data_IF_697946309857
#
_entry.id   IF_697946309857
#
_cell.length_a   1.000
_cell.length_b   1.000
_cell.length_c   1.000
_cell.angle_alpha   90.00
_cell.angle_beta   90.00
_cell.angle_gamma   90.00
#
_symmetry.space_group_name_H-M   'P 1'
#
loop_
_entity.id
_entity.type
_entity.pdbx_description
1 polymer ?
#
# COMPACT_ATOMS: atom_id res chain seq x y z
N UNK A 1 -13.88 -50.90 -37.17
CA UNK A 1 -13.52 -50.77 -36.20
C UNK A 1 -12.04 -50.49 -35.77
N UNK A 2 -11.71 -48.99 -35.55
CA UNK A 2 -12.04 -48.28 -34.42
C UNK A 2 -11.73 -46.92 -34.60
N UNK A 3 -12.65 -46.21 -33.72
CA UNK A 3 -12.45 -45.04 -33.39
C UNK A 3 -11.38 -44.35 -32.87
N UNK A 4 -10.73 -43.48 -33.09
CA UNK A 4 -9.65 -41.97 -31.93
C UNK A 4 -9.82 -41.10 -32.25
N UNK A 5 -10.79 -40.31 -32.08
CA UNK A 5 -10.85 -38.87 -32.10
C UNK A 5 -9.79 -38.28 -31.31
N UNK A 6 -9.10 -37.66 -32.04
CA UNK A 6 -7.81 -37.11 -30.93
C UNK A 6 -8.55 -36.00 -30.24
N UNK A 7 -8.88 -35.64 -29.20
CA UNK A 7 -9.69 -34.23 -29.06
C UNK A 7 -8.64 -33.24 -28.87
N UNK A 8 -8.49 -32.04 -29.40
CA UNK A 8 -7.22 -31.04 -28.84
C UNK A 8 -8.13 -30.12 -27.28
N UNK A 9 -7.12 -30.63 -27.00
CA UNK A 9 -7.29 -30.38 -25.55
C UNK A 9 -6.87 -28.43 -25.73
N UNK A 10 -8.15 -28.15 -25.32
CA UNK A 10 -8.60 -26.24 -25.24
C UNK A 10 -7.69 -25.86 -23.75
N UNK A 11 -6.59 -25.52 -24.26
CA UNK A 11 -6.05 -24.43 -23.48
C UNK A 11 -6.77 -23.10 -23.05
N UNK A 12 -7.61 -23.92 -22.14
CA UNK A 12 -8.31 -22.85 -21.61
C UNK A 12 -7.69 -21.34 -21.09
N UNK A 13 -7.05 -20.28 -21.64
CA UNK A 13 -6.29 -19.06 -21.81
C UNK A 13 -6.82 -18.50 -20.55
N UNK A 14 -6.58 -18.67 -19.42
CA UNK A 14 -7.16 -17.89 -17.96
C UNK A 14 -7.45 -16.59 -18.61
N UNK A 15 -8.85 -16.61 -18.20
CA UNK A 15 -9.68 -14.97 -18.86
C UNK A 15 -8.39 -14.16 -18.26
N UNK A 16 -8.31 -13.07 -18.69
CA UNK A 16 -7.24 -11.50 -17.53
C UNK A 16 -8.64 -11.45 -16.68
N UNK A 17 -8.49 -11.86 -15.73
CA UNK A 17 -9.56 -11.49 -14.20
C UNK A 17 -8.93 -10.22 -14.54
N UNK A 18 -10.54 -8.96 -14.74
CA UNK A 18 -10.17 -7.76 -14.71
C UNK A 18 -10.07 -7.56 -13.11
N UNK A 19 -8.80 -6.63 -13.40
CA UNK A 19 -8.45 -6.68 -12.02
C UNK A 19 -9.07 -5.21 -11.76
N UNK A 20 -9.96 -4.99 -10.72
CA UNK A 20 -10.56 -3.90 -10.50
C UNK A 20 -9.72 -2.97 -9.43
N UNK A 21 -9.16 -1.89 -10.90
CA UNK A 21 -8.01 -1.11 -10.20
C UNK A 21 -8.83 0.06 -9.51
N UNK A 22 -8.81 -0.38 -8.26
CA UNK A 22 -9.31 0.64 -7.03
C UNK A 22 -7.26 1.61 -6.61
N UNK A 23 -8.26 3.05 -6.79
CA UNK A 23 -7.64 3.86 -6.70
C UNK A 23 -6.77 3.71 -4.68
N UNK A 24 -5.47 4.31 -5.16
CA UNK A 24 -5.35 3.76 -3.47
C UNK A 24 -6.07 4.35 -2.51
N UNK A 25 -6.12 5.57 -2.82
CA UNK A 25 -7.15 7.04 -1.53
C UNK A 25 -8.36 5.97 -1.32
N UNK A 26 -9.26 4.93 -2.25
CA UNK A 26 -10.25 4.74 -1.73
C UNK A 26 -9.74 3.12 -0.58
N UNK A 27 -8.91 2.91 -1.27
CA UNK A 27 -8.47 1.60 -0.80
C UNK A 27 -7.93 2.22 0.74
N UNK A 28 -7.05 2.97 1.32
CA UNK A 28 -6.99 3.84 2.24
C UNK A 28 -8.35 4.01 3.35
N UNK A 29 -9.24 4.41 2.79
CA UNK A 29 -10.43 4.55 3.65
C UNK A 29 -10.78 3.43 3.94
N UNK A 30 -11.53 2.46 2.68
CA UNK A 30 -11.74 1.49 3.29
C UNK A 30 -10.89 0.54 4.82
N UNK A 31 -9.33 0.57 4.05
CA UNK A 31 -8.64 0.03 5.54
C UNK A 31 -8.59 0.80 7.04
N UNK A 32 -8.31 1.83 6.64
CA UNK A 32 -9.36 3.19 7.89
C UNK A 32 -10.62 2.66 8.53
N UNK A 33 -11.42 2.58 7.55
CA UNK A 33 -12.85 1.74 8.56
C UNK A 33 -12.70 0.88 8.87
N UNK A 34 -12.09 -0.39 8.49
CA UNK A 34 -11.69 -1.49 9.16
C UNK A 34 -10.66 -1.27 10.70
N UNK A 35 -10.37 -0.72 9.96
CA UNK A 35 -9.29 -0.44 11.54
C UNK A 35 -9.88 0.30 12.75
N UNK A 36 -10.65 0.85 12.45
CA UNK A 36 -11.94 0.89 13.47
C UNK A 36 -12.90 -0.31 13.48
N UNK A 37 -13.61 -0.35 12.89
CA UNK A 37 -14.20 -1.82 13.34
C UNK A 37 -13.50 -2.84 13.87
N UNK A 38 -12.44 -2.91 13.85
CA UNK A 38 -11.39 -3.79 14.71
C UNK A 38 -11.18 -3.05 16.34
N UNK A 39 -11.92 -1.97 16.06
CA UNK A 39 -11.58 -0.66 17.31
C UNK A 39 -10.55 -0.48 17.99
N UNK A 40 -9.63 -0.01 16.67
CA UNK A 40 -8.36 0.65 17.31
C UNK A 40 -9.12 1.85 17.56
N UNK A 41 -8.31 2.53 18.25
CA UNK A 41 -8.35 4.06 19.16
C UNK A 41 -8.65 5.17 17.49
N UNK A 42 -9.42 5.83 18.31
CA UNK A 42 -9.52 6.88 16.77
C UNK A 42 -8.83 7.94 17.15
N UNK A 43 -7.21 8.04 18.04
CA UNK A 43 -5.97 8.55 17.64
C UNK A 43 -5.08 7.67 17.09
N UNK A 44 -5.42 6.35 16.94
CA UNK A 44 -4.73 5.35 16.02
C UNK A 44 -5.00 5.73 14.59
N UNK A 45 -6.35 5.68 14.14
CA UNK A 45 -6.84 5.66 12.80
C UNK A 45 -6.19 7.36 12.27
N UNK A 46 -6.33 8.24 13.27
CA UNK A 46 -5.63 9.38 12.93
C UNK A 46 -4.60 9.78 12.59
N UNK A 47 -3.70 9.12 13.55
CA UNK A 47 -2.37 8.61 13.11
C UNK A 47 -2.15 8.09 11.47
N UNK A 48 -2.87 7.14 11.52
CA UNK A 48 -2.69 6.21 9.69
C UNK A 48 -2.66 7.11 8.87
N UNK A 49 -4.22 7.76 8.73
CA UNK A 49 -5.09 8.74 7.72
C UNK A 49 -3.83 9.68 7.33
N UNK A 50 -3.18 10.40 8.34
CA UNK A 50 -2.56 11.68 8.37
C UNK A 50 -0.82 10.92 7.43
N UNK A 51 -0.16 10.12 8.58
CA UNK A 51 0.66 9.15 7.55
C UNK A 51 0.27 8.54 5.86
N UNK A 52 -0.59 8.60 5.83
CA UNK A 52 -1.31 8.15 4.15
C UNK A 52 -1.24 9.29 3.55
N UNK A 53 -1.77 10.36 3.81
CA UNK A 53 -2.59 11.09 3.04
C UNK A 53 -0.58 12.62 3.06
N UNK A 54 -0.50 12.21 3.68
CA UNK A 54 0.98 13.19 3.86
C UNK A 54 2.16 12.72 3.74
N UNK A 55 2.43 11.50 3.50
CA UNK A 55 3.63 11.04 3.39
C UNK A 55 3.38 9.76 2.36
N UNK A 56 2.67 8.51 2.65
CA UNK A 56 2.95 7.49 1.56
C UNK A 56 2.09 7.70 0.54
N UNK A 57 0.63 8.47 0.46
CA UNK A 57 0.27 8.36 -1.05
C UNK A 57 1.13 9.67 -2.06
N UNK A 58 1.57 10.56 -1.33
CA UNK A 58 2.17 11.50 -2.44
C UNK A 58 3.86 10.67 -2.69
N UNK A 59 4.29 9.98 -2.45
CA UNK A 59 5.34 8.86 -2.55
C UNK A 59 4.88 7.99 -4.03
N UNK A 60 4.17 7.64 -2.99
CA UNK A 60 3.51 6.42 -4.20
C UNK A 60 3.15 6.85 -5.45
N UNK A 61 2.77 7.76 -5.36
CA UNK A 61 2.35 9.02 -6.76
C UNK A 61 3.39 9.46 -7.50
N UNK A 62 4.14 10.02 -6.71
CA UNK A 62 5.34 9.70 -7.44
C UNK A 62 6.44 9.58 -8.25
N UNK A 63 5.90 7.70 -8.02
CA UNK A 63 6.73 6.55 -8.36
C UNK A 63 5.68 5.89 -8.92
N UNK A 64 4.54 6.85 -9.49
CA UNK A 64 3.63 6.35 -11.07
C UNK A 64 2.40 5.26 -10.04
N UNK A 65 2.24 4.80 -9.07
CA UNK A 65 1.24 3.73 -8.31
C UNK A 65 0.41 4.73 -7.80
N UNK A 66 -1.06 4.76 -8.91
CA UNK A 66 -2.19 5.27 -8.39
C UNK A 66 -3.13 4.29 -7.95
N UNK A 67 -2.93 3.05 -8.18
CA UNK A 67 -4.24 1.90 -8.35
C UNK A 67 -3.76 0.91 -7.19
N UNK A 68 -4.19 0.22 -6.65
CA UNK A 68 -4.02 -1.08 -5.62
C UNK A 68 -3.34 -1.94 -7.18
N UNK A 69 -3.35 -2.30 -8.21
CA UNK A 69 -3.05 -3.30 -8.34
C UNK A 69 -2.19 -2.66 -9.47
N UNK A 70 -1.68 -1.95 -9.15
CA UNK A 70 0.10 -0.95 -9.22
C UNK A 70 0.89 -1.67 -7.93
N UNK A 71 0.61 -1.57 -6.93
CA UNK A 71 1.63 -1.53 -5.39
C UNK A 71 2.44 -2.87 -5.61
N UNK A 72 3.33 -3.54 -5.62
CA UNK A 72 4.49 -4.13 -5.87
C UNK A 72 5.10 -3.76 -4.51
N UNK A 73 5.53 -5.20 -4.07
CA UNK A 73 6.31 -5.28 -2.65
C UNK A 73 7.76 -4.54 -3.10
N UNK A 74 8.48 -3.86 -4.16
CA UNK A 74 9.13 -2.92 -4.58
C UNK A 74 8.87 -1.69 -4.41
N UNK A 75 7.45 -1.34 -4.42
CA UNK A 75 7.09 -0.17 -3.73
C UNK A 75 7.29 0.49 -2.77
N UNK A 76 6.98 -1.08 -1.71
CA UNK A 76 7.64 -0.79 -0.03
C UNK A 76 8.36 -0.52 0.29
N UNK A 77 9.36 -1.46 -0.40
CA UNK A 77 10.98 -0.86 -0.71
C UNK A 77 11.63 0.20 -0.37
N UNK A 78 11.39 0.89 -1.95
CA UNK A 78 11.40 1.98 -2.87
C UNK A 78 10.75 3.29 -1.97
N UNK A 79 10.13 2.96 -1.18
CA UNK A 79 9.25 3.97 -0.13
C UNK A 79 10.08 4.50 0.93
N UNK A 80 11.19 3.49 1.47
CA UNK A 80 12.18 3.79 2.84
C UNK A 80 13.27 4.39 2.21
N UNK A 81 13.44 4.78 1.02
CA UNK A 81 14.67 5.41 0.24
C UNK A 81 13.93 7.01 0.03
N UNK A 82 12.74 6.75 -0.51
CA UNK A 82 12.64 8.06 -0.91
C UNK A 82 11.95 8.86 0.06
N UNK A 83 11.02 8.03 1.26
CA UNK A 83 10.86 8.80 2.87
C UNK A 83 12.40 9.51 3.24
N UNK A 84 13.24 8.70 3.41
CA UNK A 84 14.93 9.27 3.75
C UNK A 84 15.48 10.39 2.55
N UNK A 85 15.14 10.18 1.75
CA UNK A 85 15.57 11.42 0.40
C UNK A 85 15.16 12.74 0.77
N UNK A 86 13.64 12.53 0.60
CA UNK A 86 12.98 13.93 1.37
C UNK A 86 13.05 14.43 2.48
N UNK A 87 13.31 13.85 3.90
CA UNK A 87 13.80 14.46 4.98
C UNK A 87 13.08 15.32 5.25
N UNK A 88 11.76 15.22 5.02
CA UNK A 88 9.94 15.69 5.78
C UNK A 88 9.69 15.04 6.55
N UNK A 89 9.88 15.76 8.09
CA UNK A 89 9.20 15.14 9.61
C UNK A 89 7.62 15.37 9.21
N UNK A 90 6.58 14.32 9.40
CA UNK A 90 5.32 14.61 9.67
C UNK A 90 5.21 15.24 10.78
N UNK A 91 4.24 16.77 10.51
CA UNK A 91 4.13 18.17 11.87
C UNK A 91 3.09 17.41 12.99
N UNK A 92 2.17 16.60 12.89
CA UNK A 92 1.22 15.91 14.03
C UNK A 92 1.56 15.74 14.96
N UNK A 93 2.61 15.72 15.07
CA UNK A 93 3.64 15.64 16.78
C UNK A 93 4.26 16.88 16.79
N UNK A 94 4.60 17.76 16.08
CA UNK A 94 5.18 18.86 16.34
C UNK A 94 4.07 19.87 17.19
N UNK A 95 4.53 20.15 18.84
CA UNK A 95 4.01 21.09 19.50
C UNK A 95 3.84 22.70 18.89
N UNK A 96 3.15 23.09 18.78
CA UNK A 96 3.23 24.63 18.77
C UNK A 96 4.12 25.28 19.16
N UNK A 97 5.03 25.76 18.04
CA UNK A 97 6.01 26.39 18.76
C UNK A 97 7.77 25.79 18.78
N UNK A 98 7.65 24.37 18.10
CA UNK A 98 9.03 23.60 18.48
C UNK A 98 9.66 23.90 16.97
N UNK A 99 10.68 24.95 17.26
CA UNK A 99 11.40 24.96 15.86
C UNK A 99 11.75 23.99 15.10
N UNK A 100 11.50 24.19 13.40
CA UNK A 100 11.49 23.38 12.38
C UNK A 100 13.12 22.84 12.52
N UNK A 101 13.30 21.31 12.90
CA UNK A 101 14.05 21.21 12.88
C UNK A 101 13.96 20.22 11.66
N UNK A 102 15.04 20.87 10.59
CA UNK A 102 15.02 19.98 9.65
C UNK A 102 16.24 19.12 10.03
N UNK A 103 16.16 18.13 10.78
CA UNK A 103 16.87 16.73 10.77
C UNK A 103 15.88 15.77 10.48
N UNK A 104 16.73 14.96 9.40
CA UNK A 104 16.33 13.76 8.57
C UNK A 104 15.97 13.12 9.84
N UNK A 105 14.41 12.00 9.09
CA UNK A 105 13.70 11.56 10.04
C UNK A 105 14.52 10.39 10.87
N UNK A 106 13.82 10.25 11.77
CA UNK A 106 14.29 9.71 13.05
C UNK A 106 13.87 7.87 12.60
N UNK A 107 14.84 7.08 12.87
CA UNK A 107 14.76 5.61 12.54
C UNK A 107 13.28 5.38 12.60
N UNK A 108 13.28 5.48 14.24
CA UNK A 108 11.89 5.49 14.57
C UNK A 108 10.55 5.45 13.62
N UNK A 109 10.45 6.60 13.47
CA UNK A 109 9.87 7.15 12.15
C UNK A 109 9.67 6.26 11.11
N UNK A 110 10.91 6.08 10.33
CA UNK A 110 11.35 5.78 9.35
C UNK A 110 10.52 4.24 8.97
N UNK A 111 10.51 3.80 10.31
CA UNK A 111 10.13 2.13 10.72
C UNK A 111 8.43 2.16 11.23
N UNK A 112 8.15 3.02 11.60
CA UNK A 112 6.57 3.65 11.64
C UNK A 112 6.21 3.44 9.79
N UNK A 113 6.20 4.48 9.28
CA UNK A 113 5.73 4.21 8.14
C UNK A 113 6.16 3.22 6.99
N UNK A 114 7.28 2.00 7.36
CA UNK A 114 7.30 0.85 6.48
C UNK A 114 6.66 0.19 7.23
N UNK A 115 5.95 0.06 8.56
CA UNK A 115 5.31 -0.99 9.05
C UNK A 115 3.72 -0.44 8.66
N UNK A 116 3.50 0.93 8.65
CA UNK A 116 2.25 1.19 7.95
C UNK A 116 1.94 1.05 6.51
N UNK A 117 2.83 0.61 5.68
CA UNK A 117 2.52 0.42 4.32
C UNK A 117 2.25 -1.31 3.88
N UNK A 118 3.67 -1.31 5.09
CA UNK A 118 3.47 -2.98 4.95
C UNK A 118 1.46 -3.47 5.39
N UNK A 119 1.38 -2.95 6.29
CA UNK A 119 -0.05 -3.27 6.95
C UNK A 119 -0.80 -2.96 6.22
N UNK A 120 -1.21 -2.08 5.21
CA UNK A 120 -2.01 -2.20 4.24
C UNK A 120 -1.66 -2.97 3.38
N UNK A 121 -0.53 -2.76 2.51
CA UNK A 121 -0.19 -4.02 1.63
C UNK A 121 -0.91 -5.17 1.77
N UNK A 122 -0.73 -5.60 3.26
CA UNK A 122 -1.14 -7.47 3.53
C UNK A 122 -2.70 -7.35 3.39
N UNK A 123 -3.22 -6.24 3.78
CA UNK A 123 -4.79 -5.88 4.16
C UNK A 123 -5.54 -6.13 2.68
N UNK A 124 -4.35 -4.92 1.74
CA UNK A 124 -5.05 -5.51 0.02
C UNK A 124 -4.99 -6.91 -0.49
N UNK A 125 -4.01 -7.90 0.00
CA UNK A 125 -3.70 -9.19 -0.45
C UNK A 125 -4.87 -9.75 -0.06
N UNK A 126 -5.11 -9.47 1.45
CA UNK A 126 -6.41 -10.43 1.95
C UNK A 126 -7.66 -10.20 1.44
N UNK A 127 -7.89 -8.87 0.78
CA UNK A 127 -9.63 -8.28 0.42
C UNK A 127 -9.19 -8.34 -1.14
N UNK A 128 -8.10 -9.66 -1.63
CA UNK A 128 -8.35 -9.74 -2.89
C UNK A 128 -7.34 -8.75 -4.12
N UNK A 129 -7.35 -7.10 -3.68
CA UNK A 129 -6.83 -6.12 -4.44
C UNK A 129 -5.84 -6.55 -5.21
N UNK A 130 -4.40 -7.01 -4.85
CA UNK A 130 -3.66 -7.51 -4.97
C UNK A 130 -3.73 -8.99 -4.78
N UNK A 131 -2.62 -9.36 -6.59
CA UNK A 131 -2.26 -10.47 -6.47
C UNK A 131 -0.37 -10.62 -6.01
N UNK A 132 -0.46 -11.15 -5.26
CA UNK A 132 0.95 -11.23 -4.58
C UNK A 132 1.92 -12.05 -5.81
N UNK A 133 2.57 -10.91 -6.78
CA UNK A 133 3.34 -11.40 -7.89
C UNK A 133 4.59 -11.54 -8.07
N UNK A 134 4.85 -12.43 -6.83
CA UNK A 134 6.06 -12.90 -6.64
C UNK A 134 6.31 -14.62 -6.22
N UNK A 135 5.34 -15.04 -6.45
CA UNK A 135 5.11 -16.73 -6.58
C UNK A 135 5.40 -16.89 -7.84
N UNK A 136 6.56 -17.28 -8.53
CA UNK A 136 7.14 -17.56 -10.07
C UNK A 136 8.75 -17.20 -9.68
#
# INVERSE_FOLDING_TARGET
MLSTAHEPVEVLAASPAVRVSVPLEDAVRSWLADLRLANRSQSTVTWYRNVFEQRILPILQELGVRTVDQLERDHVRRLRAAVQAQGKVYHGFQRPGAPARSAALSPATLHAYHRTIRAFYRWCVSEGYSTDRAAT
#
